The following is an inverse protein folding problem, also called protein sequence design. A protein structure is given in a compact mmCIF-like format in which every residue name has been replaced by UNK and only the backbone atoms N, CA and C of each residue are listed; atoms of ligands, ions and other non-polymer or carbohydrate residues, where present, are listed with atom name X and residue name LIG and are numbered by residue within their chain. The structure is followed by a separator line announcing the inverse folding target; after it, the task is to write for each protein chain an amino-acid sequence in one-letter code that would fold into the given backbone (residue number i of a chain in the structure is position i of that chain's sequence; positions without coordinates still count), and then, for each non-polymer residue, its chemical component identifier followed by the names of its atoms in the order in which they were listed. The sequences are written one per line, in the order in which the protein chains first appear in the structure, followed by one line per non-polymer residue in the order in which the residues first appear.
data_IF_270767727244
#
_entry.id   IF_270767727244
#
_cell.length_a   1.000
_cell.length_b   1.000
_cell.length_c   1.000
_cell.angle_alpha   90.00
_cell.angle_beta   90.00
_cell.angle_gamma   90.00
#
_symmetry.space_group_name_H-M   'P 1'
#
loop_
_entity.id
_entity.type
_entity.pdbx_description
1 polymer ?
#
# COMPACT_ATOMS: atom_id res chain seq x y z
N UNK A 1 27.35 14.52 -8.35
CA UNK A 1 26.31 15.96 -7.90
C UNK A 1 26.35 16.63 -9.18
N UNK A 2 24.84 16.04 -9.95
CA UNK A 2 24.85 16.61 -11.49
C UNK A 2 23.88 17.87 -11.29
N UNK A 3 24.80 19.12 -11.89
CA UNK A 3 23.65 20.11 -11.39
C UNK A 3 22.98 20.33 -12.72
N UNK A 4 21.67 19.99 -13.44
CA UNK A 4 21.43 20.17 -14.58
C UNK A 4 21.16 21.58 -14.96
N UNK A 5 21.95 22.01 -15.68
CA UNK A 5 22.08 23.03 -15.77
C UNK A 5 20.89 23.82 -16.82
N UNK A 6 19.63 24.35 -16.06
CA UNK A 6 18.72 24.40 -16.49
C UNK A 6 18.80 25.55 -17.81
N UNK A 7 18.41 25.75 -18.96
CA UNK A 7 18.95 26.42 -20.09
C UNK A 7 16.60 27.13 -20.51
N UNK A 8 16.74 28.52 -21.11
CA UNK A 8 15.27 29.26 -21.18
C UNK A 8 15.44 29.34 -22.35
N UNK A 9 14.91 28.87 -22.82
CA UNK A 9 14.60 29.02 -24.56
C UNK A 9 13.88 30.87 -24.61
N UNK A 10 14.60 31.48 -25.88
CA UNK A 10 14.24 32.74 -26.59
C UNK A 10 12.80 32.87 -26.72
N UNK A 11 11.86 33.21 -27.21
CA UNK A 11 10.73 33.23 -27.67
C UNK A 11 10.90 34.13 -29.18
N UNK A 12 11.57 35.11 -29.32
CA UNK A 12 11.69 35.47 -30.17
C UNK A 12 12.78 35.17 -31.28
N UNK A 13 13.67 34.08 -31.51
CA UNK A 13 14.48 33.39 -32.11
C UNK A 13 14.66 31.61 -31.58
N UNK A 14 13.96 31.48 -31.02
CA UNK A 14 14.07 29.98 -30.25
C UNK A 14 15.56 29.77 -29.77
N UNK A 15 16.65 30.23 -29.64
CA UNK A 15 17.94 30.09 -28.72
C UNK A 15 17.87 29.33 -27.45
N UNK A 16 18.07 28.26 -26.84
CA UNK A 16 18.93 27.84 -25.54
C UNK A 16 19.79 28.93 -25.14
N UNK A 17 19.55 30.07 -24.00
CA UNK A 17 20.30 30.10 -23.28
C UNK A 17 20.48 29.90 -21.60
N UNK A 18 21.34 30.28 -20.80
CA UNK A 18 21.31 29.88 -19.74
C UNK A 18 19.81 30.60 -19.24
N UNK A 19 19.70 30.71 -17.77
CA UNK A 19 18.53 30.73 -16.94
C UNK A 19 18.71 32.18 -16.54
N UNK A 20 20.19 32.30 -16.09
CA UNK A 20 20.27 34.14 -15.68
C UNK A 20 20.72 34.96 -16.74
N UNK A 21 20.75 34.37 -18.01
CA UNK A 21 20.86 35.47 -19.14
C UNK A 21 19.94 36.57 -19.27
N UNK A 22 20.44 37.73 -18.98
CA UNK A 22 19.27 39.05 -19.26
C UNK A 22 19.16 39.05 -21.01
N UNK A 23 20.11 38.46 -21.74
CA UNK A 23 20.01 38.97 -22.58
C UNK A 23 19.87 37.79 -23.41
N UNK A 24 19.41 37.34 -24.82
CA UNK A 24 19.30 36.40 -25.84
C UNK A 24 20.72 36.63 -26.50
N UNK A 25 22.44 35.62 -26.50
CA UNK A 25 22.91 35.74 -26.77
C UNK A 25 23.18 35.58 -28.45
N UNK A 26 22.04 34.80 -28.89
CA UNK A 26 21.74 35.22 -30.61
C UNK A 26 21.36 36.27 -31.31
N UNK A 27 19.96 36.31 -30.87
CA UNK A 27 19.00 38.08 -31.09
C UNK A 27 19.65 39.30 -30.69
N UNK A 28 20.45 39.51 -29.44
CA UNK A 28 20.14 40.43 -28.53
C UNK A 28 18.87 40.75 -27.99
N UNK A 29 17.74 40.55 -27.91
CA UNK A 29 16.88 40.58 -27.21
C UNK A 29 16.48 40.64 -25.54
N UNK A 30 16.38 40.94 -25.26
CA UNK A 30 15.65 41.00 -23.37
C UNK A 30 14.92 40.41 -22.84
N UNK A 31 15.28 40.02 -21.95
CA UNK A 31 14.14 39.01 -21.32
C UNK A 31 13.26 39.51 -20.09
N UNK A 32 13.95 40.84 -20.21
CA UNK A 32 13.28 42.14 -18.60
C UNK A 32 11.74 42.63 -19.31
N UNK A 33 11.42 42.26 -20.21
CA UNK A 33 10.04 42.27 -20.19
C UNK A 33 9.06 41.16 -20.56
N UNK A 34 9.50 39.73 -19.47
CA UNK A 34 8.17 39.23 -18.95
C UNK A 34 7.99 39.28 -17.64
N UNK A 35 7.62 40.67 -16.92
CA UNK A 35 7.51 40.99 -15.65
C UNK A 35 5.85 41.08 -16.06
N UNK A 36 4.80 40.10 -15.60
CA UNK A 36 3.39 40.34 -15.81
C UNK A 36 2.78 41.40 -15.58
N UNK A 37 2.34 41.76 -17.06
CA UNK A 37 1.66 42.78 -17.48
C UNK A 37 0.38 43.11 -16.59
N UNK A 38 0.46 44.03 -15.70
CA UNK A 38 -0.48 44.25 -14.70
C UNK A 38 -1.37 45.00 -15.65
N UNK A 39 -2.35 44.73 -15.77
CA UNK A 39 -3.60 44.88 -16.43
C UNK A 39 -4.55 46.49 -15.90
N UNK A 40 -3.96 47.36 -16.82
CA UNK A 40 -4.79 48.45 -16.44
C UNK A 40 -6.20 48.65 -17.71
N UNK A 41 -6.60 48.23 -17.01
CA UNK A 41 -8.64 48.10 -17.55
C UNK A 41 -9.30 47.50 -16.51
N UNK A 42 -9.98 48.58 -15.88
CA UNK A 42 -11.34 48.15 -15.48
C UNK A 42 -11.67 46.90 -14.43
N UNK A 43 -11.02 47.12 -13.23
CA UNK A 43 -11.45 45.47 -12.59
C UNK A 43 -12.61 46.10 -11.61
N UNK A 44 -13.35 46.90 -11.99
CA UNK A 44 -14.88 46.42 -11.24
C UNK A 44 -16.33 46.04 -11.97
N UNK A 45 -16.21 46.15 -13.12
CA UNK A 45 -17.26 45.29 -13.80
C UNK A 45 -17.04 43.92 -14.46
N UNK A 46 -16.56 43.08 -13.30
CA UNK A 46 -15.88 41.52 -13.63
C UNK A 46 -16.22 40.71 -12.36
N UNK A 47 -16.37 41.29 -10.85
CA UNK A 47 -16.29 41.02 -10.01
C UNK A 47 -17.71 39.56 -9.77
N UNK A 48 -18.93 40.31 -10.55
CA UNK A 48 -20.44 39.64 -10.60
C UNK A 48 -20.53 38.38 -10.75
N UNK A 49 -19.53 38.01 -11.63
CA UNK A 49 -19.78 36.34 -12.43
C UNK A 49 -18.36 35.33 -12.53
N UNK A 50 -17.87 35.25 -10.93
CA UNK A 50 -17.38 34.18 -11.01
C UNK A 50 -18.10 32.81 -9.99
N UNK A 51 -18.72 32.29 -10.58
CA UNK A 51 -18.88 31.26 -9.97
C UNK A 51 -17.78 30.41 -9.31
N UNK A 52 -17.87 30.69 -8.12
CA UNK A 52 -16.88 29.72 -7.31
C UNK A 52 -16.89 28.66 -7.62
N UNK A 53 -15.49 27.64 -8.04
CA UNK A 53 -15.72 26.51 -7.83
C UNK A 53 -15.82 26.05 -6.98
N UNK A 54 -16.81 25.45 -6.17
CA UNK A 54 -16.95 24.82 -4.57
C UNK A 54 -15.87 24.44 -4.82
N UNK A 55 -14.52 24.72 -3.72
CA UNK A 55 -13.71 23.52 -3.21
C UNK A 55 -14.55 22.78 -2.63
N UNK A 56 -14.40 21.69 -3.06
CA UNK A 56 -14.82 20.39 -2.82
C UNK A 56 -13.55 19.81 -2.10
N UNK A 57 -13.80 20.45 -0.66
CA UNK A 57 -12.58 20.03 0.63
C UNK A 57 -12.94 19.07 0.67
N UNK A 58 -12.51 17.60 -0.53
CA UNK A 58 -12.27 16.55 0.00
C UNK A 58 -10.84 16.38 1.36
N UNK A 59 -11.20 16.68 2.18
CA UNK A 59 -10.00 16.19 3.52
C UNK A 59 -9.53 14.87 3.41
N UNK A 60 -8.29 14.79 2.60
CA UNK A 60 -7.72 13.58 2.67
C UNK A 60 -7.35 13.58 4.15
N UNK A 61 -7.81 13.02 5.28
CA UNK A 61 -7.51 12.56 6.18
C UNK A 61 -6.27 11.91 6.31
N UNK A 62 -4.56 12.92 6.65
CA UNK A 62 -3.41 12.55 6.79
C UNK A 62 -3.47 11.11 7.82
N UNK A 63 -4.00 9.98 6.79
CA UNK A 63 -3.59 8.88 7.77
C UNK A 63 -1.87 8.98 7.97
N UNK A 64 -1.75 8.69 9.38
CA UNK A 64 0.06 8.84 9.52
C UNK A 64 0.20 7.25 9.48
N UNK A 65 0.61 7.40 8.49
CA UNK A 65 1.58 5.67 8.46
C UNK A 65 2.06 5.39 9.57
N UNK A 66 1.98 3.79 9.82
CA UNK A 66 2.31 3.65 11.46
C UNK A 66 3.53 3.30 11.06
N UNK A 67 4.42 4.34 11.47
CA UNK A 67 5.43 3.76 11.73
C UNK A 67 6.44 2.49 11.34
N UNK A 68 6.88 2.21 10.73
CA UNK A 68 7.25 0.36 10.06
C UNK A 68 7.59 0.35 11.49
N UNK A 69 8.31 0.96 12.45
CA UNK A 69 9.16 0.48 13.78
C UNK A 69 7.84 -0.29 14.59
N UNK A 70 6.80 0.46 14.62
CA UNK A 70 5.77 0.35 15.69
C UNK A 70 5.36 -1.40 14.70
N UNK A 71 4.97 -1.37 13.85
CA UNK A 71 4.27 -2.70 12.94
C UNK A 71 5.46 -3.96 13.12
N UNK A 72 6.69 -3.73 13.15
CA UNK A 72 7.73 -4.34 13.16
C UNK A 72 7.67 -5.13 14.75
N UNK A 73 7.60 -3.99 15.66
CA UNK A 73 7.22 -4.94 16.74
C UNK A 73 6.64 -5.70 17.46
N UNK A 74 4.95 -5.41 16.68
CA UNK A 74 3.96 -5.98 16.91
C UNK A 74 3.42 -7.08 16.37
N UNK A 75 4.43 -7.21 14.41
CA UNK A 75 4.55 -8.32 13.96
C UNK A 75 5.33 -9.60 15.17
N UNK A 76 6.88 -9.02 15.69
CA UNK A 76 7.45 -10.14 16.51
C UNK A 76 6.72 -10.33 17.83
N UNK A 77 5.67 -9.31 18.05
CA UNK A 77 4.92 -9.83 19.70
C UNK A 77 3.80 -11.35 19.29
N UNK A 78 3.53 -11.07 18.02
CA UNK A 78 2.64 -11.94 17.53
C UNK A 78 3.34 -13.52 17.26
N UNK A 79 4.34 -13.66 16.37
CA UNK A 79 5.48 -14.40 16.01
C UNK A 79 5.79 -15.12 17.46
N UNK A 80 6.51 -14.69 18.65
CA UNK A 80 6.79 -14.59 19.50
C UNK A 80 5.45 -15.57 20.35
N UNK A 81 4.37 -14.62 20.43
CA UNK A 81 3.02 -15.54 21.57
C UNK A 81 2.45 -16.56 20.86
N UNK A 82 2.65 -16.63 19.14
CA UNK A 82 1.85 -17.96 18.47
C UNK A 82 2.84 -19.24 18.87
N UNK A 83 4.71 -18.52 18.74
CA UNK A 83 5.81 -19.97 18.77
C UNK A 83 6.14 -20.33 20.34
N UNK A 84 5.11 -19.67 21.23
CA UNK A 84 5.43 -19.78 22.90
C UNK A 84 4.14 -20.69 23.38
N UNK A 85 2.65 -20.21 22.80
CA UNK A 85 1.81 -21.08 22.65
C UNK A 85 1.82 -22.33 22.00
N UNK A 86 2.24 -22.32 21.04
CA UNK A 86 2.60 -23.28 20.47
C UNK A 86 3.61 -24.76 20.79
N UNK A 87 4.87 -24.29 21.39
CA UNK A 87 5.71 -24.73 22.46
C UNK A 87 5.13 -25.53 23.57
N UNK A 88 4.62 -24.60 24.00
CA UNK A 88 4.27 -24.80 25.78
C UNK A 88 2.95 -25.57 26.09
N UNK A 89 1.74 -25.26 25.19
CA UNK A 89 0.63 -26.14 25.01
C UNK A 89 0.31 -26.69 23.67
N UNK A 90 1.16 -26.48 22.17
CA UNK A 90 0.84 -27.53 21.06
C UNK A 90 1.51 -28.71 21.79
N UNK A 91 2.65 -28.63 21.66
CA UNK A 91 3.39 -29.72 21.74
C UNK A 91 3.10 -30.70 22.71
N UNK A 92 3.28 -30.25 24.15
CA UNK A 92 2.86 -31.50 25.32
C UNK A 92 1.19 -31.86 25.36
N UNK A 93 0.51 -30.97 24.38
CA UNK A 93 -0.91 -31.38 23.83
C UNK A 93 -0.94 -32.54 23.28
N UNK A 94 -0.18 -32.44 21.98
CA UNK A 94 0.24 -33.17 20.67
C UNK A 94 0.78 -34.37 21.41
N UNK A 95 1.67 -34.31 22.31
CA UNK A 95 2.22 -35.66 23.27
C UNK A 95 1.06 -36.55 23.72
N UNK A 96 0.25 -35.77 24.73
CA UNK A 96 -0.64 -36.48 25.40
C UNK A 96 -1.39 -36.89 24.88
N UNK A 97 -1.41 -36.37 23.54
CA UNK A 97 -3.08 -36.57 22.06
C UNK A 97 -2.51 -38.28 21.46
N UNK A 98 -1.07 -38.46 21.19
CA UNK A 98 -0.33 -39.58 20.38
C UNK A 98 -0.43 -40.63 21.54
N UNK A 99 -0.42 -40.62 22.98
CA UNK A 99 0.01 -41.21 23.98
C UNK A 99 -1.63 -41.34 24.30
N UNK A 100 -2.87 -40.57 24.67
CA UNK A 100 -4.13 -41.23 24.63
C UNK A 100 -4.91 -42.13 23.40
N UNK A 101 -4.15 -41.27 22.06
CA UNK A 101 -4.76 -41.98 20.77
C UNK A 101 -4.19 -43.48 21.09
N UNK A 102 -2.79 -43.52 21.28
CA UNK A 102 -2.26 -45.25 21.31
C UNK A 102 -3.19 -45.73 22.57
N UNK A 103 -3.45 -45.26 23.42
CA UNK A 103 -4.29 -45.91 24.14
C UNK A 103 -5.62 -46.11 23.67
N UNK A 104 -6.06 -45.76 23.33
CA UNK A 104 -7.68 -45.82 22.42
C UNK A 104 -7.56 -46.56 21.42
N UNK A 105 -6.79 -46.58 20.66
CA UNK A 105 -6.58 -47.12 19.00
C UNK A 105 -6.04 -49.02 19.80
N UNK A 106 -5.32 -49.21 20.47
CA UNK A 106 -5.61 -50.81 20.57
C UNK A 106 -6.72 -51.47 21.30
N UNK A 107 -7.41 -50.56 21.83
CA UNK A 107 -8.88 -51.00 22.23
C UNK A 107 -10.07 -50.38 21.46
N UNK A 108 -9.63 -49.82 20.91
CA UNK A 108 -10.88 -49.40 19.65
C UNK A 108 -11.91 -50.27 18.95
N UNK A 109 -13.26 -50.16 18.87
CA UNK A 109 -13.74 -51.88 17.75
C UNK A 109 -12.90 -50.90 16.32
N UNK A 110 -12.99 -52.29 15.61
CA UNK A 110 -13.08 -51.47 14.32
C UNK A 110 -13.93 -50.83 13.18
N UNK A 111 -14.94 -50.74 13.31
CA UNK A 111 -16.03 -49.75 13.21
C UNK A 111 -15.63 -48.41 13.74
N UNK A 112 -15.14 -47.55 14.88
CA UNK A 112 -15.05 -46.31 15.10
C UNK A 112 -13.86 -46.09 14.44
N UNK A 113 -12.62 -46.73 13.92
CA UNK A 113 -11.51 -46.61 13.24
C UNK A 113 -11.83 -46.22 11.68
N UNK A 114 -13.08 -46.68 10.82
CA UNK A 114 -13.28 -46.12 9.58
C UNK A 114 -13.81 -45.03 9.85
N UNK A 115 -14.99 -44.47 11.23
CA UNK A 115 -15.35 -43.40 11.27
C UNK A 115 -14.87 -42.46 10.88
N UNK A 116 -13.75 -42.70 12.26
CA UNK A 116 -12.02 -41.23 12.13
C UNK A 116 -11.56 -40.74 10.51
N UNK A 117 -11.21 -41.95 9.96
CA UNK A 117 -10.61 -41.89 8.80
C UNK A 117 -11.34 -41.15 7.37
N UNK A 118 -12.98 -42.14 7.58
CA UNK A 118 -13.63 -41.36 6.90
C UNK A 118 -14.05 -39.77 7.16
N UNK A 119 -14.48 -39.34 8.43
CA UNK A 119 -14.51 -37.78 8.72
C UNK A 119 -13.31 -37.51 8.62
N UNK A 120 -11.96 -37.71 8.82
CA UNK A 120 -11.12 -37.05 8.56
C UNK A 120 -10.67 -36.36 6.78
N UNK A 121 -10.89 -37.45 6.47
CA UNK A 121 -11.43 -37.75 4.52
C UNK A 121 -12.96 -36.35 4.48
N UNK A 122 -13.57 -36.62 4.83
CA UNK A 122 -14.61 -35.95 4.77
C UNK A 122 -14.56 -34.25 4.81
N UNK A 123 -13.64 -34.02 5.97
CA UNK A 123 -13.14 -32.67 6.43
C UNK A 123 -12.28 -32.14 5.87
N UNK A 124 -10.80 -32.63 5.15
CA UNK A 124 -10.25 -32.42 4.05
C UNK A 124 -10.96 -32.18 2.93
N UNK A 125 -12.10 -32.89 2.16
CA UNK A 125 -12.51 -32.38 1.31
C UNK A 125 -13.41 -31.07 1.57
N UNK A 126 -14.34 -30.42 2.51
CA UNK A 126 -14.75 -30.10 2.73
C UNK A 126 -13.96 -28.49 2.77
N UNK A 127 -12.18 -28.88 3.81
CA UNK A 127 -11.53 -27.64 3.59
C UNK A 127 -11.39 -26.96 2.06
N UNK A 128 -10.84 -28.55 1.16
CA UNK A 128 -10.23 -27.92 0.01
C UNK A 128 -11.23 -27.18 -0.56
N UNK A 129 -13.18 -27.42 -0.63
CA UNK A 129 -14.13 -27.02 -1.65
C UNK A 129 -14.17 -25.67 -0.86
N UNK A 130 -14.41 -25.31 0.08
CA UNK A 130 -14.80 -24.34 0.75
C UNK A 130 -13.57 -22.79 0.96
N UNK A 131 -12.25 -24.04 1.01
CA UNK A 131 -11.45 -22.51 1.93
C UNK A 131 -10.22 -22.23 0.44
N UNK A 132 -9.97 -23.72 -0.10
CA UNK A 132 -8.58 -23.84 -1.24
C UNK A 132 -8.88 -23.61 -2.54
N UNK A 133 -10.24 -23.94 -3.34
CA UNK A 133 -10.89 -24.09 -3.83
C UNK A 133 -11.76 -22.33 -4.57
N UNK A 134 -11.64 -22.24 -3.88
CA UNK A 134 -11.90 -20.50 -4.11
C UNK A 134 -10.72 -19.93 -4.44
N UNK A 135 -9.85 -19.75 -3.35
CA UNK A 135 -8.43 -19.23 -3.23
C UNK A 135 -7.98 -19.09 -4.43
N UNK A 136 -7.81 -20.73 -5.14
CA UNK A 136 -7.42 -20.61 -6.60
C UNK A 136 -7.81 -20.51 -7.68
N UNK A 137 -9.18 -20.15 -7.59
CA UNK A 137 -10.15 -19.55 -8.47
C UNK A 137 -9.97 -18.45 -8.34
N UNK A 138 -9.46 -17.29 -7.96
CA UNK A 138 -9.26 -16.11 -7.78
C UNK A 138 -7.94 -15.54 -8.36
N UNK A 139 -7.15 -16.28 -7.79
CA UNK A 139 -5.70 -15.81 -8.33
C UNK A 139 -5.48 -16.33 -9.80
#
# INVERSE_FOLDING_TARGET
MAIFGSKKKCPHCGKNNKVDAKKCVKCGEAFDKLAPSFVQGTAWSAADRYESPEEENKGYEYVEEPDTFWKVILIIGIIFTVTFLFMGFGLPLLVLGIIGLKKRIADTPFKIKFGIIIGALILGYLTYEFILYPLVRIT
#
